data_IF_981776666282
#
_entry.id   IF_981776666282
#
_cell.length_a   1.000
_cell.length_b   1.000
_cell.length_c   1.000
_cell.angle_alpha   90.00
_cell.angle_beta   90.00
_cell.angle_gamma   90.00
#
_symmetry.space_group_name_H-M   'P 1'
#
loop_
_entity.id
_entity.type
_entity.pdbx_description
1 polymer ?
#
# COMPACT_ATOMS: atom_id res chain seq x y z
N UNK A 1 -3.29 -44.68 43.92
CA UNK A 1 -2.80 -43.62 43.63
C UNK A 1 -3.18 -43.27 42.14
N UNK A 2 -4.21 -42.34 42.10
CA UNK A 2 -5.62 -41.89 41.11
C UNK A 2 -4.66 -40.72 40.20
N UNK A 3 -4.99 -41.11 38.83
CA UNK A 3 -4.35 -40.48 37.48
C UNK A 3 -5.19 -39.58 37.71
N UNK A 4 -5.21 -38.29 37.53
CA UNK A 4 -6.30 -37.57 37.18
C UNK A 4 -6.25 -36.99 35.76
N UNK A 5 -7.17 -37.00 35.07
CA UNK A 5 -7.20 -36.27 33.63
C UNK A 5 -7.15 -35.11 33.19
N UNK A 6 -5.88 -34.86 32.79
CA UNK A 6 -5.46 -33.41 31.75
C UNK A 6 -6.88 -32.96 30.92
N UNK A 7 -7.93 -32.81 30.86
CA UNK A 7 -9.08 -32.57 29.82
C UNK A 7 -8.65 -30.66 29.90
N UNK A 8 -9.09 -30.77 28.39
CA UNK A 8 -10.14 -29.58 28.00
C UNK A 8 -9.64 -28.25 28.05
N UNK A 9 -8.76 -27.57 28.14
CA UNK A 9 -8.33 -25.85 27.80
C UNK A 9 -8.28 -25.92 26.63
N UNK A 10 -7.09 -26.58 25.59
CA UNK A 10 -6.86 -25.59 24.86
C UNK A 10 -7.66 -25.20 23.64
N UNK A 11 -9.27 -26.27 23.99
CA UNK A 11 -9.58 -26.07 22.05
C UNK A 11 -10.94 -24.71 22.21
N UNK A 12 -11.32 -24.52 24.04
CA UNK A 12 -12.14 -23.29 23.72
C UNK A 12 -11.36 -21.96 23.83
N UNK A 13 -9.82 -21.96 23.94
CA UNK A 13 -8.79 -20.55 23.93
C UNK A 13 -8.86 -20.24 22.42
N UNK A 14 -9.49 -21.43 21.33
CA UNK A 14 -9.35 -21.39 20.18
C UNK A 14 -10.72 -20.73 18.93
N UNK A 15 -11.33 -21.19 19.71
CA UNK A 15 -12.64 -20.56 18.70
C UNK A 15 -13.05 -19.27 19.17
N UNK A 16 -13.06 -18.69 20.90
CA UNK A 16 -13.49 -17.59 20.90
C UNK A 16 -12.51 -16.08 20.21
N UNK A 17 -11.10 -16.79 20.13
CA UNK A 17 -10.43 -16.13 19.47
C UNK A 17 -10.47 -15.83 18.15
N UNK A 18 -10.87 -17.04 17.28
CA UNK A 18 -11.72 -16.76 16.08
C UNK A 18 -12.99 -16.20 15.58
N UNK A 19 -13.93 -16.09 16.40
CA UNK A 19 -14.59 -15.17 16.63
C UNK A 19 -14.64 -13.79 16.80
N UNK A 20 -13.41 -13.51 17.72
CA UNK A 20 -12.95 -11.66 18.23
C UNK A 20 -12.21 -11.80 16.61
N UNK A 21 -11.38 -12.23 16.04
CA UNK A 21 -10.66 -12.00 14.70
C UNK A 21 -11.41 -11.84 13.75
N UNK A 22 -12.89 -12.55 13.68
CA UNK A 22 -13.55 -12.21 12.82
C UNK A 22 -14.80 -10.54 13.19
N UNK A 23 -14.94 -10.52 14.20
CA UNK A 23 -15.69 -9.11 14.76
C UNK A 23 -14.51 -7.59 14.70
N UNK A 24 -13.28 -8.07 14.30
CA UNK A 24 -11.99 -7.20 14.53
C UNK A 24 -12.31 -6.49 13.04
N UNK A 25 -12.04 -7.41 12.26
CA UNK A 25 -12.42 -7.24 10.90
C UNK A 25 -13.46 -6.67 10.35
N UNK A 26 -14.62 -6.92 11.06
CA UNK A 26 -15.68 -6.16 10.69
C UNK A 26 -15.63 -4.77 11.34
N UNK A 27 -14.68 -4.35 12.17
CA UNK A 27 -14.87 -2.78 12.43
C UNK A 27 -13.71 -2.35 12.37
N UNK A 28 -12.73 -2.98 11.68
CA UNK A 28 -11.75 -2.83 10.50
C UNK A 28 -12.09 -1.88 9.30
N UNK A 29 -13.21 -2.90 8.37
CA UNK A 29 -13.95 -2.09 7.39
C UNK A 29 -14.54 -1.19 7.76
N UNK A 30 -15.37 -0.62 9.02
CA UNK A 30 -15.98 0.03 9.57
C UNK A 30 -15.31 1.31 9.61
N UNK A 31 -14.25 1.31 10.11
CA UNK A 31 -13.00 2.09 10.56
C UNK A 31 -12.57 3.04 9.15
N UNK A 32 -12.16 2.11 8.82
CA UNK A 32 -11.96 2.16 7.12
C UNK A 32 -12.82 3.31 5.88
N UNK A 33 -14.06 2.36 6.40
CA UNK A 33 -15.39 3.53 5.06
C UNK A 33 -15.47 4.95 6.06
N UNK A 34 -15.15 5.00 7.43
CA UNK A 34 -15.64 6.17 7.80
C UNK A 34 -14.03 7.18 7.56
N UNK A 35 -12.77 6.80 7.91
CA UNK A 35 -11.89 7.44 7.21
C UNK A 35 -11.76 7.58 5.82
N UNK A 36 -12.40 7.28 4.73
CA UNK A 36 -12.63 7.17 3.26
C UNK A 36 -13.60 8.37 3.05
N UNK A 37 -15.13 8.24 4.10
CA UNK A 37 -16.23 9.19 3.95
C UNK A 37 -16.55 10.48 4.11
N UNK A 38 -15.12 10.80 5.54
CA UNK A 38 -15.53 11.90 5.90
C UNK A 38 -13.99 13.03 5.58
N UNK A 39 -14.55 14.35 5.86
CA UNK A 39 -13.34 15.53 5.84
C UNK A 39 -12.32 15.09 6.70
N UNK A 40 -10.87 15.34 6.59
CA UNK A 40 -10.57 15.83 4.88
C UNK A 40 -10.71 14.44 4.22
N UNK A 41 -10.68 13.29 4.71
CA UNK A 41 -11.27 12.08 3.77
C UNK A 41 -9.49 11.69 3.06
N UNK A 42 -9.77 10.73 1.97
CA UNK A 42 -8.49 11.04 1.18
C UNK A 42 -7.65 11.82 0.58
N UNK A 43 -6.33 12.33 0.86
CA UNK A 43 -6.04 13.16 1.20
C UNK A 43 -4.84 13.13 -0.49
N UNK A 44 -4.43 11.80 -0.62
CA UNK A 44 -3.58 11.38 -1.53
C UNK A 44 -3.57 10.53 -2.50
N UNK A 45 -3.84 10.53 -3.75
CA UNK A 45 -4.05 9.24 -4.67
C UNK A 45 -2.70 8.18 -4.08
N UNK A 46 -1.54 8.23 -3.68
CA UNK A 46 -1.02 7.15 -3.08
C UNK A 46 -1.44 6.21 -2.01
N UNK A 47 -2.60 6.38 -1.20
CA UNK A 47 -3.34 6.00 -0.17
C UNK A 47 -4.44 5.39 -0.88
N UNK A 48 -4.82 5.97 -1.89
CA UNK A 48 -5.72 4.99 -2.57
C UNK A 48 -5.35 3.58 -3.15
N UNK A 49 -3.91 3.84 -3.57
CA UNK A 49 -3.29 2.44 -4.67
C UNK A 49 -3.27 1.60 -3.17
N UNK A 50 -2.71 2.34 -2.27
CA UNK A 50 -2.16 0.96 -0.48
C UNK A 50 -3.83 0.90 -0.36
N UNK A 51 -4.63 1.72 -0.37
CA UNK A 51 -5.45 0.76 0.01
C UNK A 51 -6.75 -0.23 -0.60
N UNK A 52 -6.45 0.03 -2.16
CA UNK A 52 -6.98 -0.73 -3.28
C UNK A 52 -6.03 -2.34 -2.38
N UNK A 53 -4.74 -2.17 -2.59
CA UNK A 53 -3.73 -3.56 -2.73
C UNK A 53 -4.13 -4.23 -1.21
N UNK A 54 -4.37 -3.60 -0.40
CA UNK A 54 -4.69 -4.72 0.86
C UNK A 54 -5.82 -4.89 0.78
N UNK A 55 -6.95 -4.09 0.30
CA UNK A 55 -8.44 -4.67 0.27
C UNK A 55 -8.60 -5.59 -0.71
N UNK A 56 -7.72 -6.02 -1.83
CA UNK A 56 -7.39 -6.99 -2.70
C UNK A 56 -6.86 -8.74 -1.72
N UNK A 57 -5.78 -7.78 -1.07
CA UNK A 57 -5.28 -8.78 -0.12
C UNK A 57 -6.24 -9.43 0.71
N UNK A 58 -6.84 -8.70 1.16
CA UNK A 58 -7.92 -9.44 1.81
C UNK A 58 -8.94 -10.07 2.05
N UNK A 59 -9.09 -10.04 0.35
CA UNK A 59 -10.29 -10.32 -0.28
C UNK A 59 -9.80 -11.70 -0.68
N UNK A 60 -8.61 -11.58 -1.32
CA UNK A 60 -8.24 -13.00 -1.66
C UNK A 60 -8.00 -13.95 -0.21
N UNK A 61 -7.35 -13.24 0.82
CA UNK A 61 -7.41 -14.24 2.20
C UNK A 61 -9.20 -14.81 2.90
N UNK A 62 -10.10 -13.69 2.30
CA UNK A 62 -11.73 -14.15 2.66
C UNK A 62 -11.80 -15.04 1.59
N UNK A 63 -11.24 -15.56 0.65
CA UNK A 63 -11.29 -16.51 -0.18
C UNK A 63 -11.17 -18.17 1.15
N UNK A 64 -9.98 -17.75 1.08
CA UNK A 64 -9.23 -19.04 1.93
C UNK A 64 -9.91 -19.39 2.91
N UNK A 65 -10.32 -18.33 4.18
CA UNK A 65 -10.85 -18.56 5.42
C UNK A 65 -12.62 -18.77 5.19
N UNK A 66 -13.22 -18.80 4.04
CA UNK A 66 -14.40 -19.33 3.56
C UNK A 66 -14.31 -20.82 3.36
N UNK A 67 -13.17 -21.30 2.64
CA UNK A 67 -12.52 -22.82 2.04
C UNK A 67 -12.48 -23.33 3.53
N UNK A 68 -11.86 -23.20 4.55
CA UNK A 68 -11.56 -23.60 5.75
C UNK A 68 -12.80 -24.07 6.54
N UNK A 69 -13.50 -22.52 6.60
CA UNK A 69 -15.26 -23.44 7.24
C UNK A 69 -15.64 -24.04 6.63
N UNK A 70 -16.14 -24.24 4.91
CA UNK A 70 -16.61 -25.02 4.92
C UNK A 70 -16.27 -26.99 4.72
N UNK A 71 -14.61 -26.58 4.50
CA UNK A 71 -14.01 -28.02 5.04
C UNK A 71 -14.08 -28.55 6.42
N UNK A 72 -13.67 -27.25 7.49
CA UNK A 72 -14.66 -27.84 9.07
C UNK A 72 -16.25 -28.14 9.07
N UNK A 73 -16.85 -27.96 8.35
CA UNK A 73 -18.17 -28.48 8.51
C UNK A 73 -18.45 -29.63 7.68
N UNK A 74 -17.88 -30.28 6.79
CA UNK A 74 -17.73 -31.50 6.17
C UNK A 74 -17.33 -32.22 6.87
N UNK A 75 -15.91 -31.76 7.76
CA UNK A 75 -15.28 -32.91 8.45
C UNK A 75 -16.13 -33.40 9.46
N UNK A 76 -16.71 -32.32 10.23
CA UNK A 76 -17.37 -32.54 11.69
C UNK A 76 -18.22 -33.40 10.90
N UNK A 77 -19.04 -33.53 10.14
CA UNK A 77 -20.36 -34.14 9.06
C UNK A 77 -20.08 -35.53 9.11
N UNK A 78 -18.67 -36.07 8.37
CA UNK A 78 -18.32 -37.34 8.23
C UNK A 78 -17.85 -38.38 9.68
N UNK A 79 -17.69 -37.02 10.88
CA UNK A 79 -17.56 -37.42 11.82
C UNK A 79 -18.75 -37.71 12.45
N UNK A 80 -20.08 -37.80 12.27
CA UNK A 80 -21.33 -37.65 13.23
C UNK A 80 -21.22 -36.83 13.96
N UNK A 81 -20.52 -35.48 14.66
CA UNK A 81 -20.25 -34.91 15.24
C UNK A 81 -21.58 -33.32 15.05
N UNK A 82 -21.94 -33.40 13.42
CA UNK A 82 -23.18 -32.52 13.93
C UNK A 82 -24.65 -32.86 13.57
N UNK A 83 -25.12 -32.36 14.33
CA UNK A 83 -26.82 -32.45 14.91
C UNK A 83 -27.83 -31.36 14.36
N UNK A 84 -28.91 -31.98 14.33
CA UNK A 84 -29.68 -30.50 13.75
C UNK A 84 -30.90 -30.32 14.71
N UNK A 85 -31.57 -28.89 14.87
CA UNK A 85 -32.36 -28.38 16.21
C UNK A 85 -33.68 -29.33 16.28
N UNK A 86 -33.74 -29.96 14.84
CA UNK A 86 -35.16 -30.47 15.06
C UNK A 86 -35.06 -32.32 14.53
N UNK A 87 -33.79 -32.60 14.75
CA UNK A 87 -33.52 -33.81 14.44
C UNK A 87 -33.56 -34.55 12.97
N UNK A 88 -33.49 -33.45 12.52
CA UNK A 88 -33.33 -33.87 10.97
C UNK A 88 -31.97 -34.39 10.43
N UNK A 89 -31.86 -34.65 8.83
CA UNK A 89 -30.96 -34.84 8.29
C UNK A 89 -29.85 -33.61 8.41
N UNK A 90 -28.68 -33.26 8.68
CA UNK A 90 -27.86 -32.41 8.37
C UNK A 90 -27.10 -32.55 6.97
N UNK A 91 -27.14 -33.34 6.62
CA UNK A 91 -26.53 -33.79 5.14
C UNK A 91 -26.97 -32.77 4.19
N UNK A 92 -28.75 -32.57 3.57
CA UNK A 92 -28.99 -31.49 3.00
C UNK A 92 -28.98 -30.03 3.46
N UNK A 93 -29.03 -29.52 4.36
CA UNK A 93 -28.44 -28.52 5.19
C UNK A 93 -27.13 -27.98 4.95
N UNK A 94 -26.37 -28.79 4.78
CA UNK A 94 -24.45 -28.81 4.79
C UNK A 94 -24.58 -28.39 2.93
N UNK A 95 -25.48 -29.39 2.23
CA UNK A 95 -25.28 -29.23 0.95
C UNK A 95 -25.47 -27.72 0.64
N UNK A 96 -26.53 -26.77 0.87
CA UNK A 96 -27.26 -25.49 0.63
C UNK A 96 -25.78 -24.92 1.24
N UNK A 97 -25.55 -24.36 2.44
CA UNK A 97 -24.59 -23.80 2.96
C UNK A 97 -23.24 -23.96 1.89
N UNK A 98 -22.82 -24.56 1.69
CA UNK A 98 -21.85 -25.34 0.77
C UNK A 98 -21.74 -25.14 -0.67
N UNK A 99 -22.46 -24.52 -1.05
CA UNK A 99 -23.35 -23.93 -2.14
C UNK A 99 -23.11 -22.39 -2.14
N UNK A 100 -23.62 -22.13 -0.84
CA UNK A 100 -23.77 -20.26 -0.67
C UNK A 100 -21.65 -19.90 -0.35
N UNK A 101 -21.18 -21.10 0.27
CA UNK A 101 -20.33 -20.95 0.62
C UNK A 101 -18.82 -21.00 -0.81
N UNK A 102 -19.24 -22.14 -1.60
CA UNK A 102 -18.66 -21.30 -3.26
C UNK A 102 -19.05 -20.13 -3.83
N UNK A 103 -20.15 -20.04 -4.01
CA UNK A 103 -20.83 -18.46 -3.98
C UNK A 103 -19.78 -17.37 -3.77
N UNK A 104 -19.77 -17.46 -2.74
CA UNK A 104 -19.03 -16.41 -1.60
C UNK A 104 -17.68 -16.41 -2.16
N UNK A 105 -17.24 -17.43 -2.03
CA UNK A 105 -15.61 -17.59 -2.77
C UNK A 105 -15.25 -17.12 -4.19
N UNK A 106 -16.15 -17.38 -4.89
CA UNK A 106 -16.49 -16.86 -6.08
C UNK A 106 -16.25 -15.17 -6.55
N UNK A 107 -17.09 -14.61 -5.56
CA UNK A 107 -17.83 -13.32 -5.86
C UNK A 107 -16.01 -12.48 -4.94
N UNK A 108 -15.66 -13.37 -3.75
CA UNK A 108 -14.13 -12.87 -3.27
C UNK A 108 -12.91 -12.63 -4.12
N UNK A 109 -13.05 -14.02 -5.15
CA UNK A 109 -11.84 -13.80 -6.20
C UNK A 109 -12.11 -12.92 -7.32
N UNK A 110 -13.40 -12.45 -7.27
CA UNK A 110 -13.57 -11.65 -8.45
C UNK A 110 -13.59 -9.92 -8.07
N UNK A 111 -13.99 -9.91 -6.55
CA UNK A 111 -13.22 -8.34 -5.46
C UNK A 111 -11.54 -8.22 -5.88
N UNK A 112 -11.39 -9.95 -5.69
CA UNK A 112 -9.85 -9.27 -5.83
C UNK A 112 -8.90 -9.35 -6.66
N UNK A 113 -9.40 -9.54 -7.82
CA UNK A 113 -9.30 -9.53 -9.39
C UNK A 113 -9.83 -7.86 -9.71
N UNK A 114 -10.54 -7.54 -9.28
CA UNK A 114 -11.58 -5.72 -9.83
C UNK A 114 -10.67 -4.81 -9.09
N UNK A 115 -10.47 -5.04 -7.75
CA UNK A 115 -9.05 -4.59 -7.14
C UNK A 115 -7.62 -4.22 -7.66
N UNK A 116 -7.10 -5.23 -8.10
CA UNK A 116 -6.10 -5.66 -8.31
C UNK A 116 -5.91 -4.80 -9.56
N UNK A 117 -6.71 -4.92 -10.50
CA UNK A 117 -7.18 -4.18 -11.92
C UNK A 117 -7.21 -2.59 -11.58
N UNK A 118 -8.22 -1.84 -10.51
CA UNK A 118 -8.03 -0.92 -10.12
C UNK A 118 -7.26 -0.54 -9.52
N UNK A 119 -6.09 -0.97 -8.94
CA UNK A 119 -4.82 -0.89 -8.09
C UNK A 119 -3.97 -0.18 -9.31
N UNK A 120 -4.05 -1.08 -10.41
CA UNK A 120 -2.95 -1.08 -11.70
C UNK A 120 -3.41 0.02 -12.34
N UNK A 121 -4.34 0.29 -12.73
CA UNK A 121 -4.64 1.33 -13.09
C UNK A 121 -4.41 3.07 -12.69
N UNK A 122 -4.67 3.19 -11.20
CA UNK A 122 -4.71 4.13 -10.75
C UNK A 122 -2.56 4.67 -10.79
N UNK A 123 -2.04 3.58 -11.03
CA UNK A 123 -0.92 3.52 -11.20
C UNK A 123 -0.24 4.96 -12.01
N UNK A 124 -1.14 5.17 -13.29
CA UNK A 124 -1.20 5.90 -14.56
C UNK A 124 -1.52 7.31 -13.58
N UNK A 125 -2.05 7.49 -12.80
CA UNK A 125 -2.51 8.79 -12.17
C UNK A 125 -1.77 9.72 -10.68
N UNK A 126 -1.03 10.29 -11.40
CA UNK A 126 0.05 11.31 -10.32
C UNK A 126 -1.06 12.47 -10.00
N UNK A 127 -0.84 12.99 -8.62
CA UNK A 127 -1.57 14.22 -8.34
C UNK A 127 -0.59 15.29 -8.54
N UNK A 128 -1.52 16.03 -9.14
CA UNK A 128 -1.07 17.45 -10.06
C UNK A 128 -1.18 18.49 -9.24
N UNK A 129 0.38 19.63 -9.34
CA UNK A 129 0.31 20.73 -7.95
C UNK A 129 -0.91 21.12 -7.62
N UNK A 130 -1.14 21.04 -6.79
CA UNK A 130 -2.29 21.67 -6.11
C UNK A 130 -1.92 23.50 -6.05
N UNK A 131 -2.61 23.55 -7.39
CA UNK A 131 -2.42 25.25 -7.95
C UNK A 131 -3.55 26.26 -6.32
N UNK A 132 -2.59 27.00 -5.79
CA UNK A 132 -3.34 28.00 -4.66
C UNK A 132 -4.05 29.12 -5.28
N UNK A 133 -4.86 28.81 -5.00
CA UNK A 133 -5.97 30.59 -5.75
C UNK A 133 -4.70 31.87 -5.50
N UNK A 134 -5.09 32.01 -6.38
CA UNK A 134 -4.55 33.86 -6.46
C UNK A 134 -3.44 34.19 -6.17
N UNK A 135 -2.01 33.96 -7.19
CA UNK A 135 -0.93 34.73 -7.56
C UNK A 135 -0.74 34.92 -8.67
N UNK A 136 -0.69 36.39 -9.53
CA UNK A 136 -0.68 35.86 -10.72
C UNK A 136 0.50 34.96 -11.13
N UNK A 137 0.80 34.29 -11.48
CA UNK A 137 1.91 32.94 -12.08
C UNK A 137 2.51 33.74 -12.76
N UNK A 138 3.66 34.14 -12.38
CA UNK A 138 5.14 34.76 -13.14
C UNK A 138 5.55 33.31 -13.45
N UNK A 139 6.05 33.56 -14.67
CA UNK A 139 6.62 32.27 -15.49
C UNK A 139 8.18 32.12 -14.75
N UNK A 140 8.23 30.51 -14.48
CA UNK A 140 9.87 29.94 -14.08
C UNK A 140 10.59 30.78 -14.90
N UNK A 141 10.62 31.64 -15.78
CA UNK A 141 11.74 32.61 -16.55
C UNK A 141 11.79 34.16 -15.82
N UNK A 142 10.09 34.08 -15.72
CA UNK A 142 10.43 35.57 -14.78
C UNK A 142 11.23 35.76 -13.95
N UNK A 143 11.17 34.59 -13.00
CA UNK A 143 11.23 34.43 -11.26
C UNK A 143 13.06 34.33 -11.32
N UNK A 144 13.75 33.71 -12.42
CA UNK A 144 15.22 33.65 -12.72
C UNK A 144 15.77 34.86 -13.18
N UNK A 145 15.12 35.28 -13.87
CA UNK A 145 15.22 36.66 -14.29
C UNK A 145 15.97 38.16 -13.15
N UNK A 146 14.83 38.23 -12.40
CA UNK A 146 15.04 39.11 -10.90
C UNK A 146 16.64 38.51 -10.25
N UNK A 147 16.82 37.13 -9.84
CA UNK A 147 18.32 36.72 -9.31
C UNK A 147 19.28 36.70 -9.99
N UNK A 148 18.93 36.98 -11.43
CA UNK A 148 20.26 37.05 -12.22
C UNK A 148 20.22 37.90 -13.23
N UNK A 149 20.50 39.67 -12.94
CA UNK A 149 20.37 40.70 -13.62
C UNK A 149 21.13 40.13 -15.48
N UNK A 150 21.94 39.47 -15.39
CA UNK A 150 22.85 39.55 -16.41
C UNK A 150 22.48 38.24 -17.37
N UNK A 151 22.34 38.45 -18.50
CA UNK A 151 22.06 36.89 -19.73
C UNK A 151 23.01 36.58 -19.42
N UNK A 152 23.30 35.29 -20.03
CA UNK A 152 24.49 34.56 -20.25
C UNK A 152 25.35 34.90 -21.51
N UNK A 153 24.88 35.84 -22.02
CA UNK A 153 24.97 36.34 -23.48
C UNK A 153 25.95 37.44 -22.92
N UNK A 154 25.54 38.69 -21.89
CA UNK A 154 26.44 39.36 -21.56
C UNK A 154 27.34 39.15 -20.68
N UNK A 155 26.99 37.93 -19.56
CA UNK A 155 28.02 37.37 -18.83
C UNK A 155 29.07 36.81 -19.65
N UNK A 156 28.91 36.65 -21.19
CA UNK A 156 30.22 35.56 -22.13
C UNK A 156 31.22 37.17 -22.34
N UNK A 157 30.62 38.28 -22.63
CA UNK A 157 30.75 39.63 -23.25
C UNK A 157 31.86 40.36 -21.84
N UNK A 158 31.38 39.80 -20.96
CA UNK A 158 32.08 40.30 -19.83
C UNK A 158 33.80 39.79 -19.54
N UNK A 159 33.30 38.30 -19.64
CA UNK A 159 34.78 37.78 -19.72
C UNK A 159 35.61 38.16 -20.81
N UNK A 160 35.15 38.48 -21.73
CA UNK A 160 36.31 38.60 -22.97
C UNK A 160 36.98 39.90 -22.99
N UNK A 161 36.49 41.14 -22.63
CA UNK A 161 37.04 42.09 -21.91
C UNK A 161 38.19 42.80 -20.90
N UNK A 162 39.06 41.90 -20.53
CA UNK A 162 40.06 41.82 -19.67
C UNK A 162 41.61 40.98 -20.18
N UNK A 163 42.03 42.43 -21.25
CA UNK A 163 43.39 42.18 -21.68
C UNK A 163 43.60 43.25 -20.17
N UNK A 164 44.99 42.37 -19.40
CA UNK A 164 45.78 42.97 -18.78
C UNK A 164 47.26 42.25 -18.58
N UNK A 165 47.98 42.56 -19.72
CA UNK A 165 49.57 43.31 -19.75
C UNK A 165 50.39 42.47 -18.50
N UNK A 166 51.35 41.67 -18.86
CA UNK A 166 52.01 41.31 -18.15
C UNK A 166 53.48 42.30 -17.56
N UNK A 167 53.76 42.29 -16.18
CA UNK A 167 54.71 42.69 -15.93
C UNK A 167 56.29 42.57 -15.98
N UNK A 168 57.52 43.29 -16.60
CA UNK A 168 58.42 43.10 -16.82
C UNK A 168 59.23 43.15 -15.47
N UNK A 169 60.26 42.15 -14.85
CA UNK A 169 61.31 42.01 -14.11
C UNK A 169 62.06 40.89 -13.73
N UNK A 170 63.15 40.87 -13.50
CA UNK A 170 64.14 39.61 -13.58
C UNK A 170 64.23 39.23 -12.03
N UNK A 171 64.46 38.07 -12.21
CA UNK A 171 65.65 37.91 -11.42
C UNK A 171 65.52 35.85 -12.01
N UNK A 172 67.42 35.75 -12.37
CA UNK A 172 67.90 34.67 -12.11
C UNK A 172 67.62 33.26 -11.08
N UNK A 173 67.59 32.52 -11.49
CA UNK A 173 68.44 31.34 -11.15
C UNK A 173 68.73 29.87 -12.06
N UNK A 174 70.48 29.94 -11.52
CA UNK A 174 70.95 29.11 -12.71
C UNK A 174 70.94 27.42 -12.11
N UNK A 175 71.30 26.84 -12.70
CA UNK A 175 71.03 25.22 -13.13
C UNK A 175 71.84 24.43 -11.71
N UNK A 176 71.36 23.35 -10.94
CA UNK A 176 71.85 21.84 -10.46
C UNK A 176 72.29 20.86 -10.98
N UNK A 177 73.53 20.47 -11.77
CA UNK A 177 73.63 19.10 -12.43
C UNK A 177 73.44 18.41 -11.24
N UNK A 178 72.88 17.00 -11.91
CA UNK A 178 73.38 16.20 -11.25
C UNK A 178 73.84 14.78 -12.64
N UNK A 179 74.68 14.50 -13.02
CA UNK A 179 75.37 13.56 -13.48
C UNK A 179 75.72 12.87 -12.69
N UNK A 180 75.75 11.55 -13.49
CA UNK A 180 76.58 9.95 -13.18
C UNK A 180 76.94 9.99 -11.43
#
# INVERSE_FOLDING_TARGET
>A
MRNEPQGSTSRAHDDSSTEQLARDLYERVRQLNHATNGPPGLTQPGTVYTVLGNLGAAAYGLDQTIEQLNDFLLHEEEQGRLGHDRDEATAPVLQECGRALSAARKHSGGLHAALSEAQSAINAIHGGPVSPHNSRTRSPVELAAEDFPVSVQQASSLLRGSDRQPPQGASTIRPVRKDG
#
